data_IF_001986164967
#
_entry.id   IF_001986164967
#
_cell.length_a   1.000
_cell.length_b   1.000
_cell.length_c   1.000
_cell.angle_alpha   90.00
_cell.angle_beta   90.00
_cell.angle_gamma   90.00
#
_symmetry.space_group_name_H-M   'P 1'
#
loop_
_entity.id
_entity.type
_entity.pdbx_description
1 polymer ?
#
# COMPACT_ATOMS: atom_id res chain seq x y z
N UNK A 1 -16.33 0.98 12.33
CA UNK A 1 -16.04 -0.11 11.57
C UNK A 1 -14.37 -0.05 10.81
N UNK A 2 -13.40 -0.54 10.50
CA UNK A 2 -12.30 -0.49 9.87
C UNK A 2 -12.37 -0.84 8.31
N UNK A 3 -12.30 0.28 7.39
CA UNK A 3 -11.90 -0.19 6.24
C UNK A 3 -10.89 0.22 5.58
N UNK A 4 -10.45 -0.56 4.53
CA UNK A 4 -9.23 -0.18 3.90
C UNK A 4 -9.39 0.12 2.25
N UNK A 5 -8.69 0.83 1.53
CA UNK A 5 -8.70 0.86 -0.17
C UNK A 5 -7.75 1.59 -0.87
N UNK A 6 -7.55 1.42 -1.87
CA UNK A 6 -6.90 1.76 -2.15
C UNK A 6 -7.41 3.11 -3.23
N UNK A 7 -6.93 4.37 -3.56
CA UNK A 7 -6.92 5.04 -4.40
C UNK A 7 -5.99 5.85 -5.43
N UNK A 8 -6.53 6.95 -6.40
CA UNK A 8 -5.96 7.43 -6.88
C UNK A 8 -5.09 8.59 -6.05
N UNK A 9 -3.69 8.99 -6.42
CA UNK A 9 -3.10 10.67 -6.10
C UNK A 9 -4.28 11.57 -6.04
N UNK A 10 -3.59 12.92 -4.77
CA UNK A 10 -4.22 13.69 -5.26
C UNK A 10 -3.48 14.71 -5.87
N UNK A 11 -2.87 14.43 -6.72
CA UNK A 11 -2.27 15.11 -7.94
C UNK A 11 -2.73 14.65 -9.15
N UNK A 12 -3.84 15.72 -10.13
CA UNK A 12 -4.42 14.69 -11.28
C UNK A 12 -2.80 14.15 -12.31
N UNK A 13 -2.68 12.88 -12.67
CA UNK A 13 -1.62 12.44 -13.60
C UNK A 13 -0.41 12.44 -12.83
N UNK A 14 -0.94 12.38 -11.61
CA UNK A 14 0.75 12.12 -10.55
C UNK A 14 0.31 10.48 -10.87
N UNK A 15 1.28 9.63 -11.05
CA UNK A 15 1.63 8.05 -10.64
C UNK A 15 1.07 7.73 -9.62
N UNK A 16 1.45 6.49 -9.23
CA UNK A 16 1.31 5.78 -7.30
C UNK A 16 0.01 5.63 -7.40
N UNK A 17 -0.47 5.65 -5.66
CA UNK A 17 -1.65 5.27 -5.27
C UNK A 17 -1.49 5.81 -3.44
N UNK A 18 -3.26 5.90 -3.03
CA UNK A 18 -2.98 6.18 -1.68
C UNK A 18 -3.76 4.72 -1.10
N UNK A 19 -2.82 4.57 0.00
CA UNK A 19 -3.33 3.31 1.09
C UNK A 19 -4.36 3.89 1.74
N UNK A 20 -5.13 3.73 2.38
CA UNK A 20 -6.53 4.83 3.12
C UNK A 20 -6.62 3.48 4.36
N UNK A 21 -6.49 3.68 5.46
CA UNK A 21 -7.22 2.95 6.47
C UNK A 21 -8.02 3.57 7.47
N UNK A 22 -9.13 3.67 7.37
CA UNK A 22 -10.48 4.58 8.31
C UNK A 22 -10.73 3.72 9.19
N UNK A 23 -11.00 4.37 10.23
CA UNK A 23 -11.79 3.84 11.58
C UNK A 23 -12.82 5.16 12.38
N UNK A 24 -13.32 5.12 12.59
CA UNK A 24 -14.70 5.62 13.03
C UNK A 24 -15.03 7.13 13.27
N UNK A 25 -13.37 7.69 13.83
CA UNK A 25 -13.05 8.77 14.12
C UNK A 25 -11.43 9.53 13.42
N UNK A 26 -10.94 7.89 12.80
CA UNK A 26 -9.68 8.33 12.10
C UNK A 26 -9.61 7.35 11.00
N UNK A 27 -8.08 8.80 9.82
CA UNK A 27 -7.46 8.05 8.66
C UNK A 27 -6.74 7.99 8.59
N UNK A 28 -5.91 7.16 8.62
CA UNK A 28 -4.67 7.07 7.83
C UNK A 28 -4.14 6.56 6.58
N UNK A 29 -3.50 7.92 5.87
CA UNK A 29 -3.17 7.30 4.49
C UNK A 29 -1.73 7.23 4.64
N UNK A 30 -1.40 6.66 3.30
CA UNK A 30 0.31 6.19 2.82
C UNK A 30 0.06 6.40 1.66
N UNK A 31 1.11 7.38 1.18
CA UNK A 31 1.01 7.30 0.01
C UNK A 31 2.10 6.37 -0.73
N UNK A 32 2.02 5.81 -2.10
CA UNK A 32 2.98 4.97 -2.98
C UNK A 32 3.47 5.48 -4.07
N UNK A 33 4.62 6.16 -4.35
CA UNK A 33 5.18 6.39 -5.85
C UNK A 33 4.48 5.13 -6.97
N UNK A 34 4.46 5.28 -8.14
CA UNK A 34 4.79 4.57 -9.02
C UNK A 34 5.96 3.31 -8.85
N UNK A 35 7.22 3.50 -8.14
CA UNK A 35 8.18 3.03 -8.42
C UNK A 35 7.97 1.66 -7.26
N UNK A 36 7.13 2.46 -5.85
CA UNK A 36 7.23 1.77 -4.65
C UNK A 36 5.91 0.36 -4.82
N UNK A 37 4.81 1.32 -5.49
CA UNK A 37 3.48 0.71 -6.26
C UNK A 37 3.91 -0.90 -6.99
N UNK A 38 4.62 -0.72 -7.53
CA UNK A 38 4.86 -1.29 -8.54
C UNK A 38 5.83 -2.81 -8.13
N UNK A 39 6.86 -2.40 -7.17
CA UNK A 39 7.44 -3.06 -6.77
C UNK A 39 6.82 -3.95 -5.74
N UNK A 40 5.62 -3.02 -4.98
CA UNK A 40 4.92 -4.30 -4.04
C UNK A 40 4.08 -5.11 -4.82
N UNK A 41 3.40 -4.32 -6.15
CA UNK A 41 2.73 -5.35 -6.70
C UNK A 41 3.29 -6.77 -7.41
N UNK A 42 4.78 -6.52 -8.15
CA UNK A 42 5.43 -7.52 -8.08
C UNK A 42 5.93 -8.29 -7.19
N UNK A 43 5.88 -8.19 -5.75
CA UNK A 43 6.45 -8.88 -4.88
C UNK A 43 4.62 -9.71 -4.47
N UNK A 44 3.53 -8.90 -4.45
CA UNK A 44 2.42 -9.34 -3.73
C UNK A 44 1.73 -10.82 -4.98
N UNK A 45 2.02 -10.54 -6.93
CA UNK A 45 2.08 -11.31 -7.64
C UNK A 45 2.46 -12.85 -7.22
N UNK A 46 3.92 -12.51 -6.89
CA UNK A 46 4.99 -13.62 -7.03
C UNK A 46 4.27 -14.43 -5.42
N UNK A 47 3.67 -13.93 -4.20
CA UNK A 47 3.20 -14.73 -3.64
C UNK A 47 4.53 -14.77 -2.02
N UNK A 48 5.38 -14.08 -2.74
CA UNK A 48 6.35 -13.74 -1.77
C UNK A 48 6.61 -13.03 -0.80
N UNK A 49 7.44 -13.34 0.33
CA UNK A 49 7.65 -12.49 1.22
C UNK A 49 9.37 -11.78 1.09
N UNK A 50 9.00 -10.21 1.40
CA UNK A 50 9.92 -8.99 0.81
C UNK A 50 10.00 -7.84 1.69
N UNK A 51 11.05 -7.28 2.10
CA UNK A 51 10.86 -6.02 2.41
C UNK A 51 11.16 -4.49 1.61
N UNK A 52 10.47 -3.73 1.74
CA UNK A 52 10.01 -2.67 0.36
C UNK A 52 10.58 -1.66 1.51
N UNK A 53 11.99 -1.08 1.06
CA UNK A 53 11.82 0.30 1.49
C UNK A 53 11.65 1.31 0.69
N UNK A 54 11.34 2.44 1.38
CA UNK A 54 10.42 3.45 0.51
C UNK A 54 11.58 4.46 0.40
N UNK A 55 11.68 5.41 -0.42
CA UNK A 55 12.38 6.40 -0.80
C UNK A 55 12.76 7.44 0.63
N UNK A 56 11.83 8.23 1.85
CA UNK A 56 12.56 8.32 2.82
C UNK A 56 13.66 7.67 3.57
N UNK A 57 13.61 6.84 3.17
CA UNK A 57 14.65 5.76 3.98
C UNK A 57 14.48 5.56 5.16
N UNK A 58 13.46 5.69 6.09
CA UNK A 58 13.07 5.37 7.13
C UNK A 58 11.43 4.86 7.06
N UNK A 59 11.02 4.65 6.43
CA UNK A 59 9.82 3.76 6.16
C UNK A 59 9.62 2.81 5.46
N UNK A 60 9.45 1.29 5.45
CA UNK A 60 9.55 0.18 4.85
C UNK A 60 8.24 -0.48 4.75
N UNK A 61 7.81 -1.49 3.95
CA UNK A 61 6.42 -2.59 3.94
C UNK A 61 7.43 -3.56 4.08
N UNK A 62 6.45 -4.32 5.35
CA UNK A 62 7.12 -5.88 5.20
C UNK A 62 5.97 -6.71 4.96
N UNK A 63 6.96 -7.35 3.62
CA UNK A 63 5.35 -8.08 3.22
C UNK A 63 5.58 -9.85 3.32
N UNK A 64 4.58 -10.39 4.85
CA UNK A 64 4.84 -11.46 4.84
C UNK A 64 3.30 -12.29 4.68
N UNK A 65 3.79 -13.95 4.26
CA UNK A 65 2.34 -14.36 3.71
C UNK A 65 1.25 -14.28 4.28
N UNK A 66 0.46 -13.93 5.41
CA UNK A 66 -0.35 -13.97 6.17
C UNK A 66 -0.39 -12.60 6.23
N UNK A 67 0.00 -11.24 7.16
CA UNK A 67 -0.21 -9.98 7.59
C UNK A 67 1.25 -9.25 6.54
N UNK A 68 0.83 -8.25 5.99
CA UNK A 68 1.61 -6.98 5.54
C UNK A 68 1.81 -6.04 6.38
N UNK A 69 2.87 -5.37 7.32
CA UNK A 69 3.13 -4.57 7.85
C UNK A 69 3.96 -3.07 7.17
N UNK A 70 3.22 -1.91 7.67
CA UNK A 70 3.40 -0.73 7.21
C UNK A 70 4.13 -0.13 8.54
N UNK A 71 5.63 0.19 8.25
CA UNK A 71 6.38 0.93 9.26
C UNK A 71 6.27 2.36 8.68
N UNK A 72 6.13 3.24 9.29
CA UNK A 72 5.83 4.61 8.48
C UNK A 72 6.75 5.40 9.42
N UNK A 73 7.23 6.23 9.50
CA UNK A 73 8.10 7.73 9.90
C UNK A 73 6.66 8.11 10.86
N UNK A 74 6.88 8.08 12.08
CA UNK A 74 6.23 9.05 13.34
C UNK A 74 4.66 8.25 13.32
N UNK A 75 4.52 7.15 12.71
CA UNK A 75 3.43 6.01 12.85
C UNK A 75 3.35 5.11 13.69
N UNK A 76 2.24 4.90 14.17
CA UNK A 76 2.13 3.17 14.76
C UNK A 76 2.29 2.30 13.42
N UNK A 77 3.06 1.28 13.80
CA UNK A 77 2.98 0.41 12.87
C UNK A 77 1.08 0.11 11.95
N UNK A 78 1.07 -0.27 10.70
CA UNK A 78 -0.41 -0.16 10.04
C UNK A 78 -0.33 -1.90 9.89
N UNK A 79 -0.99 -2.33 9.69
CA UNK A 79 -1.36 -4.15 9.44
C UNK A 79 -2.64 -3.97 8.66
N UNK A 80 -2.38 -5.09 7.57
CA UNK A 80 -3.50 -5.33 6.56
C UNK A 80 -3.33 -7.21 6.43
N UNK A 81 -4.45 -7.97 5.99
CA UNK A 81 -3.99 -9.25 5.34
C UNK A 81 -3.49 -9.39 4.46
N UNK A 82 -2.26 -9.78 4.14
CA UNK A 82 -1.46 -9.46 2.85
C UNK A 82 -2.66 -10.08 1.26
N UNK A 83 -3.48 -10.96 1.87
CA UNK A 83 -4.24 -11.29 0.67
C UNK A 83 -5.59 -10.44 0.12
N UNK A 84 -6.11 -9.50 1.30
CA UNK A 84 -6.70 -8.46 1.13
C UNK A 84 -6.08 -7.27 0.46
N UNK A 85 -4.74 -6.92 0.90
CA UNK A 85 -3.56 -5.74 -0.01
C UNK A 85 -3.41 -6.15 -1.31
N UNK A 86 -3.30 -7.73 -1.81
CA UNK A 86 -3.11 -8.18 -2.83
C UNK A 86 -4.45 -8.22 -3.82
N UNK A 87 -5.24 -8.16 -3.29
CA UNK A 87 -6.76 -8.36 -4.04
C UNK A 87 -7.26 -6.79 -4.33
N UNK A 88 -6.91 -5.70 -3.67
CA UNK A 88 -7.64 -4.26 -3.61
C UNK A 88 -6.39 -3.45 -4.23
N UNK A 89 -4.94 -4.21 -4.90
CA UNK A 89 -3.67 -3.51 -5.53
C UNK A 89 -4.22 -3.94 -6.68
N UNK A 90 -4.55 -5.51 -6.81
CA UNK A 90 -4.92 -6.12 -8.56
C UNK A 90 -6.22 -5.13 -8.96
N UNK A 91 -7.19 -5.32 -7.88
CA UNK A 91 -8.16 -4.26 -8.45
C UNK A 91 -7.99 -2.75 -8.58
N UNK A 92 -7.28 -2.27 -8.30
CA UNK A 92 -6.70 -0.48 -8.37
C UNK A 92 -6.12 -0.80 -9.80
N UNK A 93 -5.22 -1.66 -10.15
CA UNK A 93 -4.24 -1.65 -11.46
C UNK A 93 -4.56 -1.99 -12.65
N UNK A 94 -6.02 -2.76 -12.01
CA UNK A 94 -6.90 -2.93 -13.61
C UNK A 94 -7.75 -2.20 -13.83
N UNK A 95 -8.43 -1.07 -12.75
CA UNK A 95 -9.04 0.45 -13.26
C UNK A 95 -7.91 1.23 -14.21
N UNK A 96 -7.00 0.98 -13.39
CA UNK A 96 -5.87 2.38 -13.52
C UNK A 96 -4.19 1.61 -14.17
N UNK A 97 -4.25 1.45 -15.31
CA UNK A 97 -3.56 0.41 -15.50
C UNK A 97 -2.33 1.64 -15.69
N UNK A 98 -1.61 2.50 -15.54
CA UNK A 98 -1.21 3.88 -15.70
C UNK A 98 -0.65 4.15 -14.33
N UNK A 99 -1.10 3.68 -13.55
CA UNK A 99 -0.41 4.55 -12.28
C UNK A 99 0.55 4.03 -11.74
#
# INVERSE_FOLDING_TARGET
MSEFQVDTPYIPNEKGCRLIWRHDDDEKIIYLRHEDLTELNDVLSHNSTSKIELEDGVSSIMINSDITEFFMAHMKPLEIQTKTLKDKISEFLAKNPNA
#
